data_IF_578762574411
#
_entry.id   IF_578762574411
#
_cell.length_a   1.000
_cell.length_b   1.000
_cell.length_c   1.000
_cell.angle_alpha   90.00
_cell.angle_beta   90.00
_cell.angle_gamma   90.00
#
_symmetry.space_group_name_H-M   'P 1'
#
loop_
_entity.id
_entity.type
_entity.pdbx_description
1 polymer ?
#
# COMPACT_ATOMS: atom_id res chain seq x y z
N UNK A 1 3.80 -11.06 -1.45
CA UNK A 1 4.64 -10.97 0.07
C UNK A 1 3.87 -10.31 1.08
N UNK A 2 3.79 -10.62 2.21
CA UNK A 2 2.68 -10.16 3.24
C UNK A 2 3.42 -9.06 3.94
N UNK A 3 2.51 -7.61 4.24
CA UNK A 3 3.52 -6.62 4.75
C UNK A 3 3.15 -6.29 5.85
N UNK A 4 1.70 -6.64 6.39
CA UNK A 4 1.22 -6.43 7.67
C UNK A 4 0.28 -7.92 8.08
N UNK A 5 0.82 -7.93 9.37
CA UNK A 5 0.16 -9.12 9.99
C UNK A 5 -0.04 -8.96 12.05
N UNK A 6 -1.19 -10.16 12.01
CA UNK A 6 -1.18 -10.22 13.11
C UNK A 6 -0.96 -11.44 13.79
N UNK A 7 0.06 -11.69 14.95
CA UNK A 7 0.44 -12.64 15.65
C UNK A 7 0.70 -12.21 16.93
N UNK A 8 0.41 -13.14 18.34
CA UNK A 8 0.03 -13.29 19.34
C UNK A 8 -0.47 -12.43 19.70
N UNK A 9 -1.89 -11.83 19.56
CA UNK A 9 -2.42 -10.78 19.74
C UNK A 9 -1.78 -9.63 19.34
N UNK A 10 -0.85 -9.12 18.56
CA UNK A 10 -0.23 -8.04 18.80
C UNK A 10 0.05 -7.78 16.84
N UNK A 11 -0.60 -6.67 16.62
CA UNK A 11 -0.62 -6.02 15.03
C UNK A 11 1.39 -5.64 14.59
N UNK A 12 1.85 -6.07 13.51
CA UNK A 12 3.16 -6.13 13.23
C UNK A 12 3.31 -5.62 11.45
N UNK A 13 3.68 -4.75 11.18
CA UNK A 13 4.67 -4.05 10.20
C UNK A 13 6.18 -4.50 9.75
N UNK A 14 5.86 -4.67 8.20
CA UNK A 14 7.40 -4.99 7.87
C UNK A 14 7.99 -4.01 7.40
N UNK A 15 9.75 -4.16 7.71
CA UNK A 15 10.46 -3.14 7.69
C UNK A 15 11.64 -3.02 6.77
N UNK A 16 11.87 -2.69 5.53
CA UNK A 16 12.62 -2.73 4.68
C UNK A 16 14.11 -1.67 5.66
N UNK A 17 15.58 -2.46 5.83
CA UNK A 17 16.91 -1.63 6.10
C UNK A 17 17.53 -1.51 4.67
N UNK A 18 18.56 -0.42 5.04
CA UNK A 18 19.77 -0.10 4.23
C UNK A 18 20.03 -1.24 3.29
N UNK A 19 20.19 -2.43 4.05
CA UNK A 19 21.06 -3.49 2.57
C UNK A 19 19.34 -4.88 2.14
N UNK A 20 17.96 -3.80 2.25
CA UNK A 20 17.23 -4.26 2.03
C UNK A 20 17.03 -5.71 2.81
N UNK A 21 17.04 -5.99 3.77
CA UNK A 21 16.50 -7.33 4.81
C UNK A 21 15.19 -6.55 5.66
N UNK A 22 14.37 -7.35 5.57
CA UNK A 22 13.18 -7.11 5.96
C UNK A 22 12.81 -7.73 7.30
N UNK A 23 12.85 -6.94 8.63
CA UNK A 23 12.04 -7.41 9.42
C UNK A 23 11.16 -6.99 10.03
N UNK A 24 9.83 -7.63 11.01
CA UNK A 24 8.45 -7.29 11.65
C UNK A 24 8.76 -6.40 12.87
N UNK A 25 8.19 -5.30 12.74
CA UNK A 25 7.93 -4.08 14.34
C UNK A 25 6.64 -4.56 14.59
N UNK A 26 6.85 -3.86 15.89
CA UNK A 26 5.12 -3.46 16.58
C UNK A 26 4.12 -2.58 15.97
N UNK A 27 2.85 -2.56 15.79
CA UNK A 27 2.66 -1.94 14.79
C UNK A 27 2.65 -0.29 15.37
N UNK A 28 2.79 0.01 16.66
CA UNK A 28 2.72 1.06 17.15
C UNK A 28 4.36 1.89 16.88
N UNK A 29 5.15 0.81 16.56
CA UNK A 29 6.56 1.65 16.46
C UNK A 29 6.69 1.84 15.03
N UNK A 30 5.55 2.03 14.26
CA UNK A 30 5.71 2.59 12.22
C UNK A 30 6.26 4.27 12.37
N UNK A 31 7.21 4.42 11.59
CA UNK A 31 7.37 5.49 11.03
C UNK A 31 6.74 6.17 10.03
N UNK A 32 7.11 7.46 9.71
CA UNK A 32 6.23 7.88 8.55
C UNK A 32 7.08 7.70 7.40
N UNK A 33 8.44 7.30 7.67
CA UNK A 33 9.70 6.64 6.44
C UNK A 33 8.66 5.05 5.92
N UNK A 34 8.55 4.29 7.09
CA UNK A 34 7.94 3.16 7.15
C UNK A 34 6.32 3.00 6.44
N UNK A 35 5.37 3.73 6.66
CA UNK A 35 4.42 4.46 5.67
C UNK A 35 4.60 4.69 4.34
N UNK A 36 5.91 5.16 3.75
CA UNK A 36 6.07 5.79 2.26
C UNK A 36 6.52 4.29 2.13
N UNK A 37 7.53 3.41 2.29
CA UNK A 37 7.87 1.97 2.60
C UNK A 37 6.91 1.11 1.51
N UNK A 38 5.46 0.96 2.60
CA UNK A 38 4.34 0.21 2.48
C UNK A 38 3.47 1.05 1.58
N UNK A 39 3.48 2.21 1.34
CA UNK A 39 3.01 2.78 0.32
C UNK A 39 3.14 2.56 -1.24
N UNK A 40 4.64 2.81 -1.47
CA UNK A 40 5.34 2.21 -2.82
C UNK A 40 4.80 0.77 -2.92
N UNK A 41 5.06 -0.07 -2.23
CA UNK A 41 4.58 -1.42 -2.28
C UNK A 41 3.38 -1.89 -2.02
N UNK A 42 2.70 -0.94 -1.69
CA UNK A 42 0.95 -1.32 -2.22
C UNK A 42 0.33 -1.39 -3.54
N UNK A 43 1.07 0.14 -4.27
CA UNK A 43 1.20 -0.35 -5.71
C UNK A 43 1.64 -0.40 -6.23
N UNK A 44 2.22 -1.47 -6.13
CA UNK A 44 3.05 -2.84 -6.79
C UNK A 44 2.05 -3.87 -6.53
N UNK A 45 2.47 -4.93 -7.53
CA UNK A 45 1.73 -5.85 -7.60
C UNK A 45 1.64 -7.18 -6.53
N UNK A 46 2.54 -6.62 -5.70
CA UNK A 46 2.58 -7.91 -5.04
C UNK A 46 2.47 -7.61 -3.41
N UNK A 47 1.91 -6.37 -3.01
CA UNK A 47 0.71 -6.50 -1.63
C UNK A 47 -0.14 -7.57 -1.06
N UNK A 48 0.56 -8.26 0.20
CA UNK A 48 -0.73 -9.01 1.29
C UNK A 48 -0.64 -8.15 2.38
N UNK A 49 -1.11 -8.68 2.85
CA UNK A 49 -2.13 -8.21 4.58
C UNK A 49 -2.67 -9.37 5.17
N UNK A 50 -2.60 -9.74 6.27
CA UNK A 50 -3.87 -10.23 6.91
C UNK A 50 -4.77 -9.35 7.48
N UNK A 51 -5.70 -10.42 7.24
CA UNK A 51 -6.93 -9.20 7.53
C UNK A 51 -7.02 -9.04 9.37
N UNK A 52 -7.42 -7.54 9.45
CA UNK A 52 -7.82 -7.06 11.13
C UNK A 52 -9.16 -8.10 11.08
N UNK A 53 -8.68 -8.54 12.47
CA UNK A 53 -10.25 -8.89 13.27
C UNK A 53 -9.86 -8.54 14.65
N UNK A 54 -10.86 -7.34 15.03
CA UNK A 54 -10.38 -6.77 16.03
C UNK A 54 -10.68 -7.67 17.04
N UNK A 55 -11.28 -8.90 17.55
CA UNK A 55 -11.08 -10.17 18.69
C UNK A 55 -9.62 -10.18 18.89
N UNK A 56 -8.87 -10.43 17.97
CA UNK A 56 -7.24 -10.75 18.22
C UNK A 56 -6.42 -10.10 18.61
N UNK A 57 -6.57 -8.47 18.28
CA UNK A 57 -5.40 -7.48 18.98
C UNK A 57 -6.13 -6.98 20.58
N UNK A 58 -5.21 -7.81 21.34
CA UNK A 58 -5.43 -7.22 22.97
C UNK A 58 -5.18 -5.57 23.72
N UNK A 59 -3.73 -5.32 22.76
CA UNK A 59 -3.46 -3.78 22.80
C UNK A 59 -4.62 -3.05 22.04
N UNK A 60 -5.02 -2.24 22.68
CA UNK A 60 -5.99 -0.98 22.49
C UNK A 60 -5.25 -0.09 21.15
N UNK A 61 -3.71 0.39 21.19
CA UNK A 61 -3.09 1.13 20.03
C UNK A 61 -2.96 0.51 18.84
N UNK A 62 -2.73 -0.70 19.42
CA UNK A 62 -2.57 -1.96 18.15
C UNK A 62 -3.71 -1.98 17.32
N UNK A 63 -4.93 -2.32 17.85
CA UNK A 63 -6.53 -2.33 17.16
C UNK A 63 -6.19 -1.28 16.61
N UNK A 64 -6.41 0.13 16.93
CA UNK A 64 -6.58 1.17 16.30
C UNK A 64 -5.72 1.47 15.04
N UNK A 65 -4.56 1.48 15.21
CA UNK A 65 -3.38 1.59 13.83
C UNK A 65 -3.28 0.32 13.04
N UNK A 66 -3.59 -0.83 13.58
CA UNK A 66 -3.71 -2.13 12.67
C UNK A 66 -5.14 -1.81 11.63
N UNK A 67 -6.05 -1.41 12.01
CA UNK A 67 -7.37 -1.09 11.53
C UNK A 67 -6.99 -0.25 10.47
N UNK A 68 -6.88 1.26 11.21
CA UNK A 68 -7.14 2.66 10.04
C UNK A 68 -5.85 1.58 9.22
N UNK A 69 -4.75 1.46 9.14
CA UNK A 69 -4.00 0.86 8.43
C UNK A 69 -4.39 0.14 7.34
N UNK A 70 -4.91 -1.13 7.96
CA UNK A 70 -5.33 -2.38 7.02
C UNK A 70 -6.58 -1.42 6.06
N UNK A 71 -7.55 -1.28 6.35
CA UNK A 71 -8.66 -0.36 5.44
C UNK A 71 -8.35 0.68 4.69
N UNK A 72 -7.41 1.54 5.28
CA UNK A 72 -6.54 2.25 3.69
C UNK A 72 -5.57 1.88 3.19
N UNK A 73 -5.23 0.78 3.24
CA UNK A 73 -4.21 -0.01 2.24
C UNK A 73 -5.06 -1.13 1.64
N UNK A 74 -6.21 -1.47 2.11
CA UNK A 74 -7.37 -2.08 1.25
C UNK A 74 -7.83 -1.34 0.39
N UNK A 75 -8.25 -0.24 0.42
CA UNK A 75 -9.16 0.29 -0.48
C UNK A 75 -8.23 0.53 -1.11
N UNK A 76 -6.64 1.02 -1.20
CA UNK A 76 -5.50 1.45 -2.33
C UNK A 76 -5.33 0.53 -3.19
N UNK A 77 -5.12 -0.82 -2.30
CA UNK A 77 -4.63 -1.97 -3.38
C UNK A 77 -5.96 -2.01 -4.28
N UNK A 78 -7.37 -2.26 -4.05
CA UNK A 78 -8.75 -2.09 -4.56
C UNK A 78 -8.55 -1.39 -5.99
N UNK A 79 -8.25 -0.37 -5.49
CA UNK A 79 -8.14 1.21 -6.67
C UNK A 79 -6.91 1.28 -7.68
N UNK A 80 -5.98 0.35 -7.44
CA UNK A 80 -4.58 0.93 -8.03
C UNK A 80 -4.61 0.28 -9.72
N UNK A 81 -5.68 -0.56 -9.77
CA UNK A 81 -5.86 -0.72 -11.28
C UNK A 81 -6.69 0.29 -11.90
N UNK A 82 -7.51 0.76 -11.10
CA UNK A 82 -8.70 1.61 -11.57
C UNK A 82 -7.79 2.56 -12.12
N UNK A 83 -6.82 4.00 -11.09
CA UNK A 83 -5.28 4.56 -11.36
C UNK A 83 -4.85 4.60 -11.97
N UNK A 84 -4.23 3.19 -12.40
CA UNK A 84 -3.16 2.70 -13.77
C UNK A 84 -4.40 3.15 -15.13
N UNK A 85 -5.03 2.04 -15.28
CA UNK A 85 -6.70 2.87 -16.67
C UNK A 85 -6.57 3.85 -16.73
N UNK A 86 -6.84 4.86 -15.74
CA UNK A 86 -7.06 6.14 -15.51
C UNK A 86 -6.09 7.27 -16.43
N UNK A 87 -4.69 6.82 -15.52
CA UNK A 87 -3.48 7.41 -16.30
C UNK A 87 -3.35 6.84 -17.82
N UNK A 88 -3.71 5.68 -17.97
CA UNK A 88 -3.01 5.45 -19.42
C UNK A 88 -3.99 6.10 -20.33
N UNK A 89 -5.42 6.23 -20.04
CA UNK A 89 -6.00 6.38 -20.64
C UNK A 89 -6.25 8.07 -21.32
N UNK A 90 -5.75 9.09 -20.24
CA UNK A 90 -5.12 10.18 -20.26
C UNK A 90 -3.99 10.66 -20.91
N UNK A 91 -3.12 9.98 -20.91
CA UNK A 91 -2.14 9.64 -21.68
C UNK A 91 -2.03 9.32 -23.08
N UNK A 92 -2.92 8.70 -23.36
CA UNK A 92 -3.10 8.01 -24.84
C UNK A 92 -4.42 8.73 -25.10
N UNK A 93 -5.12 9.76 -24.59
CA UNK A 93 -5.68 10.61 -25.55
C UNK A 93 -5.15 12.04 -25.25
N UNK A 94 -3.83 12.29 -24.90
CA UNK A 94 -3.04 13.31 -25.26
C UNK A 94 -1.96 12.98 -26.20
N UNK A 95 -1.34 11.53 -26.17
CA UNK A 95 -0.97 11.08 -27.40
C UNK A 95 -1.46 11.17 -28.95
N UNK A 96 -3.15 10.83 -28.74
CA UNK A 96 -3.71 10.92 -30.06
C UNK A 96 -3.69 12.23 -30.12
N UNK A 97 -3.85 13.05 -29.62
CA UNK A 97 -4.30 14.99 -30.10
C UNK A 97 -2.62 15.18 -30.51
N UNK A 98 -1.65 14.66 -30.13
CA UNK A 98 -0.65 15.28 -30.23
C UNK A 98 -0.25 14.94 -31.92
N UNK A 99 -0.19 13.38 -32.35
CA UNK A 99 -0.22 12.63 -33.49
C UNK A 99 -1.43 13.89 -34.26
N UNK A 100 -2.27 14.05 -33.86
CA UNK A 100 -3.18 14.78 -34.87
C UNK A 100 -2.36 15.98 -35.47
N UNK A 101 -2.20 17.04 -34.59
CA UNK A 101 -1.25 17.99 -34.83
C UNK A 101 -0.13 17.67 -35.58
N UNK A 102 0.36 16.59 -35.45
CA UNK A 102 2.49 16.50 -36.46
C UNK A 102 1.25 16.02 -38.00
N UNK A 103 0.45 15.56 -38.28
CA UNK A 103 -0.09 15.03 -39.32
C UNK A 103 -1.17 15.91 -40.07
N UNK A 104 -0.86 17.55 -39.38
CA UNK A 104 -1.38 18.57 -40.12
C UNK A 104 -0.42 19.49 -40.34
N UNK A 105 0.47 18.97 -39.77
CA UNK A 105 1.91 19.68 -40.18
C UNK A 105 2.45 19.73 -41.15
#
# INVERSE_FOLDING_TARGET
MIYLKIDDNKGFFLREDENRETTWHEIDLITKEDLYFLLKRAVAEDFEMVEYNGQILANKAHQIIYKNLFEKFVDLVANRTRFRDESENLYKAALDKYKQVDNQA
#
